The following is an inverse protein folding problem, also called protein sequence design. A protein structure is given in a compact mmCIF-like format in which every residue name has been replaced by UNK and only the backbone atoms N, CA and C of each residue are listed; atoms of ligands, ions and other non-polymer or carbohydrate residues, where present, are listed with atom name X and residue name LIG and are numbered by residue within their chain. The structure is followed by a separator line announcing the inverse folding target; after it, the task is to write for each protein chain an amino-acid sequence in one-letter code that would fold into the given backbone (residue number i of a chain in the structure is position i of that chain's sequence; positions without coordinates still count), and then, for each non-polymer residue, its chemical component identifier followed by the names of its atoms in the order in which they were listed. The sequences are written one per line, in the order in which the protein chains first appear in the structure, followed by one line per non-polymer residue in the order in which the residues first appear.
data_IF_690575009500
#
_entry.id   IF_690575009500
#
_cell.length_a   1.000
_cell.length_b   1.000
_cell.length_c   1.000
_cell.angle_alpha   90.00
_cell.angle_beta   90.00
_cell.angle_gamma   90.00
#
_symmetry.space_group_name_H-M   'P 1'
#
loop_
_entity.id
_entity.type
_entity.pdbx_description
1 polymer ?
#
# COMPACT_ATOMS: atom_id res chain seq x y z
N UNK A 1 55.81 4.21 21.22
CA UNK A 1 55.19 5.22 21.04
C UNK A 1 53.90 4.72 21.47
N UNK A 2 53.97 5.43 23.04
CA UNK A 2 52.05 5.15 23.67
C UNK A 2 51.49 5.56 23.31
N UNK A 3 50.06 5.52 22.93
CA UNK A 3 48.87 5.92 22.73
C UNK A 3 48.48 6.54 24.08
N UNK A 4 48.31 7.53 24.25
CA UNK A 4 47.75 8.09 26.32
C UNK A 4 45.93 8.21 24.44
N UNK A 5 45.75 7.12 25.17
CA UNK A 5 43.88 7.19 25.12
C UNK A 5 43.76 8.92 25.89
N UNK A 6 43.31 9.46 24.52
CA UNK A 6 42.66 10.94 25.15
C UNK A 6 41.40 10.57 26.33
N UNK A 7 41.50 10.90 27.34
CA UNK A 7 40.77 10.50 28.53
C UNK A 7 39.19 11.21 28.09
N UNK A 8 38.92 12.17 27.70
CA UNK A 8 37.81 12.74 27.16
C UNK A 8 37.45 11.54 26.01
N UNK A 9 38.03 11.18 25.40
CA UNK A 9 37.55 9.87 24.14
C UNK A 9 36.72 9.20 25.06
N UNK A 10 37.71 8.20 26.28
CA UNK A 10 36.96 7.34 26.89
C UNK A 10 36.04 7.28 27.36
N UNK A 11 35.76 8.69 28.24
CA UNK A 11 34.64 9.19 28.93
C UNK A 11 33.54 9.47 28.04
N UNK A 12 33.34 9.74 26.67
CA UNK A 12 32.31 9.81 25.91
C UNK A 12 32.00 8.17 25.15
N UNK A 13 32.72 7.26 25.00
CA UNK A 13 32.69 6.28 24.65
C UNK A 13 32.41 5.62 25.73
N UNK A 14 31.75 5.53 26.72
CA UNK A 14 31.44 5.00 28.27
C UNK A 14 29.75 5.70 27.82
N UNK A 15 29.84 6.34 27.89
CA UNK A 15 28.10 6.87 27.46
C UNK A 15 27.50 6.34 26.32
N UNK A 16 28.19 5.41 25.60
CA UNK A 16 27.76 5.04 24.36
C UNK A 16 27.91 3.21 24.23
N UNK A 17 27.32 2.67 25.27
CA UNK A 17 27.59 1.36 25.52
C UNK A 17 27.69 0.19 24.14
N UNK A 18 28.26 -0.85 23.73
CA UNK A 18 27.87 -1.83 22.41
C UNK A 18 26.64 -1.79 22.59
N UNK A 19 25.96 -1.43 21.46
CA UNK A 19 24.54 -2.01 21.16
C UNK A 19 23.95 -0.58 20.91
N UNK A 20 24.70 0.50 21.11
CA UNK A 20 24.00 2.16 21.52
C UNK A 20 23.65 2.22 20.30
N UNK A 21 22.86 3.23 19.76
CA UNK A 21 22.45 4.22 18.43
C UNK A 21 23.05 5.74 19.00
N UNK A 22 24.00 6.36 18.46
CA UNK A 22 24.13 7.48 17.62
C UNK A 22 23.37 7.73 16.66
N UNK A 23 22.98 8.95 16.55
CA UNK A 23 22.43 10.06 15.40
C UNK A 23 22.77 10.89 15.11
N UNK A 24 23.24 11.62 14.01
CA UNK A 24 23.29 12.81 13.67
C UNK A 24 23.46 13.71 12.19
N UNK A 25 23.00 14.49 11.75
CA UNK A 25 23.35 15.00 10.63
C UNK A 25 24.09 15.33 9.75
N UNK A 26 25.03 14.89 10.26
CA UNK A 26 26.61 14.75 9.38
C UNK A 26 27.28 13.14 9.40
N UNK A 27 27.64 13.26 8.61
CA UNK A 27 27.79 11.65 7.81
C UNK A 27 29.52 11.66 8.65
N UNK A 28 30.30 11.88 9.24
CA UNK A 28 31.15 11.55 10.26
C UNK A 28 30.40 10.33 11.12
N UNK A 29 31.67 9.45 10.90
CA UNK A 29 31.59 8.09 11.26
C UNK A 29 32.13 8.49 13.10
N UNK A 30 31.00 8.28 14.02
CA UNK A 30 31.29 8.31 15.37
C UNK A 30 32.95 7.73 15.82
N UNK A 31 32.83 6.53 15.46
CA UNK A 31 34.41 6.25 15.73
C UNK A 31 35.71 6.85 15.38
N UNK A 32 35.51 7.85 14.46
CA UNK A 32 36.88 8.64 14.30
C UNK A 32 36.48 10.20 15.14
N UNK A 33 35.33 10.00 16.20
CA UNK A 33 35.10 11.38 16.72
C UNK A 33 35.47 10.86 18.47
N UNK A 34 35.08 9.78 18.81
CA UNK A 34 35.28 9.04 20.09
C UNK A 34 35.68 8.02 20.47
N UNK A 35 36.12 7.11 19.29
CA UNK A 35 36.52 5.76 19.23
C UNK A 35 35.68 5.28 19.21
N UNK A 36 35.78 3.75 19.47
CA UNK A 36 35.31 2.07 18.93
C UNK A 36 34.90 1.92 17.72
N UNK A 37 34.03 0.81 17.10
CA UNK A 37 33.45 -0.06 16.26
C UNK A 37 32.00 0.35 15.53
N UNK A 38 31.84 1.00 14.87
CA UNK A 38 30.09 2.01 15.01
C UNK A 38 29.91 1.07 13.22
N UNK A 39 28.86 0.70 12.97
CA UNK A 39 28.16 0.14 11.63
C UNK A 39 27.16 1.34 11.53
N UNK A 40 26.93 1.42 10.31
CA UNK A 40 25.57 2.49 9.26
C UNK A 40 24.37 1.72 9.57
N UNK A 41 23.57 2.02 10.44
CA UNK A 41 22.02 1.79 9.42
C UNK A 41 21.09 2.49 8.76
N UNK A 42 20.98 2.26 7.67
CA UNK A 42 20.72 2.55 6.36
C UNK A 42 19.03 2.49 5.97
N UNK A 43 17.90 3.13 5.41
CA UNK A 43 17.40 2.53 5.35
C UNK A 43 15.97 2.27 5.82
N UNK A 44 16.00 2.55 7.05
CA UNK A 44 15.11 2.11 8.29
C UNK A 44 14.85 3.17 9.22
N UNK A 45 13.52 3.04 9.64
CA UNK A 45 12.76 4.01 10.50
C UNK A 45 13.69 2.95 11.97
N UNK A 46 13.45 3.74 13.28
CA UNK A 46 13.86 2.57 14.75
C UNK A 46 12.54 2.77 15.24
N UNK A 47 12.35 1.65 15.57
CA UNK A 47 11.05 0.97 16.54
C UNK A 47 11.14 0.68 17.77
N UNK A 48 11.03 0.82 18.34
CA UNK A 48 11.04 0.68 20.09
C UNK A 48 10.98 -1.26 20.13
N UNK A 49 11.61 -1.94 20.68
CA UNK A 49 11.68 -3.52 20.54
C UNK A 49 10.59 -3.75 21.66
N UNK A 50 9.57 -4.64 21.67
CA UNK A 50 8.82 -5.35 22.07
C UNK A 50 8.94 -6.76 21.80
N UNK A 51 7.78 -7.86 22.64
CA UNK A 51 7.71 -9.21 22.11
C UNK A 51 7.73 -9.63 20.92
N UNK A 52 6.97 -8.86 19.81
CA UNK A 52 6.42 -8.91 18.51
C UNK A 52 8.07 -8.83 17.84
N UNK A 53 8.84 -7.98 18.30
CA UNK A 53 9.40 -7.13 17.33
C UNK A 53 11.27 -6.96 18.32
N UNK A 54 12.09 -8.08 18.44
CA UNK A 54 12.80 -8.29 18.66
C UNK A 54 14.26 -7.23 18.73
N UNK A 55 14.82 -6.81 19.40
CA UNK A 55 15.95 -6.20 19.83
C UNK A 55 16.63 -6.56 18.18
N UNK A 56 17.01 -5.45 17.29
CA UNK A 56 17.98 -5.99 16.23
C UNK A 56 16.89 -6.73 15.41
N UNK A 57 16.19 -7.06 15.07
CA UNK A 57 14.98 -7.64 13.81
C UNK A 57 14.53 -6.44 12.94
N UNK A 58 14.80 -6.68 11.83
CA UNK A 58 14.27 -6.03 10.73
C UNK A 58 12.96 -6.50 10.26
N UNK A 59 12.20 -5.33 9.61
CA UNK A 59 10.60 -5.79 9.34
C UNK A 59 10.62 -3.89 8.62
N UNK A 60 9.49 -4.72 8.26
CA UNK A 60 8.49 -3.33 7.30
C UNK A 60 8.57 -2.94 5.69
N UNK A 61 8.15 -2.13 4.97
CA UNK A 61 8.59 -1.75 3.45
C UNK A 61 8.00 -0.85 3.71
N UNK A 62 8.61 -0.18 2.44
CA UNK A 62 8.26 1.33 2.11
C UNK A 62 7.45 1.45 0.97
N UNK A 63 6.94 0.69 0.47
CA UNK A 63 6.11 0.95 -0.62
C UNK A 63 5.04 -0.43 -0.35
N UNK A 64 3.71 -0.27 -0.35
CA UNK A 64 2.43 -1.29 -0.14
C UNK A 64 1.79 -0.94 -1.50
N UNK A 65 1.34 -1.81 -1.78
CA UNK A 65 0.28 -2.39 -2.56
C UNK A 65 -1.06 -2.67 -2.29
N UNK A 66 -2.18 -2.25 -2.05
CA UNK A 66 -3.14 -2.67 -1.46
C UNK A 66 -3.85 -4.08 -1.95
N UNK A 67 -4.17 -4.73 -1.19
CA UNK A 67 -5.12 -5.98 -1.80
C UNK A 67 -5.96 -5.64 -1.43
N UNK A 68 -7.49 -6.60 -2.74
CA UNK A 68 -8.69 -6.41 -2.16
C UNK A 68 -9.06 -6.66 -0.95
N UNK A 69 -8.81 -7.26 0.25
CA UNK A 69 -8.97 -7.57 1.50
C UNK A 69 -8.85 -6.54 2.55
N UNK A 70 -7.62 -5.52 1.57
CA UNK A 70 -7.51 -4.29 2.59
C UNK A 70 -8.15 -3.38 2.24
N UNK A 71 -8.78 -3.27 1.31
CA UNK A 71 -9.79 -2.18 0.46
C UNK A 71 -11.05 -2.09 1.85
N UNK A 72 -11.88 -0.68 2.19
CA UNK A 72 -12.60 -0.48 2.27
C UNK A 72 -13.92 -1.28 1.85
N UNK A 73 -14.81 -2.26 3.03
CA UNK A 73 -16.11 -2.73 1.77
C UNK A 73 -16.84 -1.61 1.51
N UNK A 74 -16.97 -1.32 -0.32
CA UNK A 74 -17.87 -1.14 -1.09
C UNK A 74 -19.54 -1.65 -0.79
N UNK A 75 -20.56 -1.13 -0.37
CA UNK A 75 -21.99 -2.06 -0.23
C UNK A 75 -21.97 -0.78 -1.13
N UNK A 76 -23.15 -1.71 -2.30
CA UNK A 76 -24.18 -0.68 -2.72
C UNK A 76 -25.42 -1.64 -3.44
N UNK A 77 -26.45 -1.23 -3.79
CA UNK A 77 -27.26 -1.50 -4.22
C UNK A 77 -27.81 -0.64 -5.75
N UNK A 78 -27.69 -1.79 -6.52
CA UNK A 78 -28.37 -1.70 -7.92
C UNK A 78 -29.55 -1.87 -8.36
N UNK A 79 -30.70 -1.18 -8.29
CA UNK A 79 -31.73 -1.17 -8.90
C UNK A 79 -32.36 -1.03 -9.87
N UNK A 80 -32.89 -2.47 -10.84
CA UNK A 80 -33.02 -2.16 -12.63
C UNK A 80 -34.89 -2.29 -12.15
N UNK A 81 -35.24 -1.10 -12.62
CA UNK A 81 -36.63 -0.95 -13.00
C UNK A 81 -37.25 -1.64 -13.61
N UNK A 82 -38.17 -2.55 -13.23
CA UNK A 82 -38.72 -3.25 -14.42
C UNK A 82 -40.15 -2.44 -15.63
N UNK A 83 -40.02 -2.46 -16.51
CA UNK A 83 -41.39 -1.76 -17.18
C UNK A 83 -42.44 -1.77 -16.47
N UNK A 84 -43.60 -1.41 -16.68
CA UNK A 84 -44.70 -1.13 -16.20
C UNK A 84 -45.27 -2.20 -17.28
N UNK A 85 -46.00 -2.99 -15.99
CA UNK A 85 -47.62 -3.68 -16.52
C UNK A 85 -48.02 -3.55 -17.20
N UNK A 86 -47.94 -3.84 -18.88
CA UNK A 86 -49.24 -3.48 -20.06
C UNK A 86 -48.52 -3.97 -21.69
N UNK A 87 -47.34 -4.41 -21.40
CA UNK A 87 -46.73 -4.34 -22.53
C UNK A 87 -46.21 -5.91 -22.92
N UNK A 88 -46.77 -6.71 -24.28
CA UNK A 88 -46.58 -8.17 -23.92
C UNK A 88 -45.23 -8.79 -23.90
N UNK A 89 -44.35 -7.70 -23.52
CA UNK A 89 -42.81 -8.26 -24.06
C UNK A 89 -42.60 -7.84 -22.59
N UNK A 90 -41.83 -9.36 -22.10
CA UNK A 90 -41.15 -9.09 -20.56
C UNK A 90 -40.34 -7.57 -20.52
N UNK A 91 -40.40 -7.10 -19.52
CA UNK A 91 -39.77 -5.83 -19.14
C UNK A 91 -38.46 -6.37 -19.09
N UNK A 92 -37.38 -5.65 -19.38
CA UNK A 92 -36.42 -6.15 -18.45
C UNK A 92 -35.69 -4.81 -18.57
N UNK A 93 -34.71 -4.48 -17.11
CA UNK A 93 -34.06 -3.30 -16.82
C UNK A 93 -32.68 -3.71 -17.12
N UNK A 94 -32.65 -2.12 -17.96
CA UNK A 94 -30.98 -2.35 -19.03
C UNK A 94 -30.85 -0.78 -18.45
N UNK A 95 -29.49 -1.34 -18.07
CA UNK A 95 -28.36 -0.42 -17.72
C UNK A 95 -28.31 0.32 -18.88
N UNK A 96 -28.83 1.58 -19.59
CA UNK A 96 -28.17 2.34 -20.78
C UNK A 96 -26.99 2.90 -20.60
N UNK A 97 -26.37 2.96 -19.64
CA UNK A 97 -25.42 4.46 -19.33
C UNK A 97 -24.78 4.12 -18.24
N UNK A 98 -23.63 3.80 -18.23
CA UNK A 98 -22.19 4.02 -17.17
C UNK A 98 -21.40 5.32 -17.22
N UNK A 99 -20.76 6.00 -16.35
CA UNK A 99 -19.87 6.90 -16.30
C UNK A 99 -18.83 6.54 -15.17
N UNK A 100 -17.77 7.24 -15.28
CA UNK A 100 -16.63 7.16 -14.30
C UNK A 100 -15.79 6.01 -13.95
N UNK A 101 -15.57 5.26 -13.03
CA UNK A 101 -15.46 4.34 -12.83
C UNK A 101 -16.17 3.04 -13.01
N UNK A 102 -17.31 3.56 -13.48
CA UNK A 102 -18.46 1.93 -14.22
C UNK A 102 -18.24 1.71 -15.61
N UNK A 103 -18.29 0.76 -15.70
CA UNK A 103 -18.13 0.44 -17.41
C UNK A 103 -19.32 -0.60 -17.57
N UNK A 104 -20.00 0.05 -18.61
CA UNK A 104 -20.94 -1.30 -19.63
C UNK A 104 -20.45 -2.12 -20.14
N UNK A 105 -20.85 -2.83 -20.51
CA UNK A 105 -19.47 -4.22 -21.54
C UNK A 105 -20.71 -3.60 -22.43
N UNK A 106 -20.28 -4.36 -24.03
CA UNK A 106 -20.97 -3.92 -24.90
C UNK A 106 -22.15 -4.87 -25.03
N UNK A 107 -23.94 -4.28 -25.15
CA UNK A 107 -24.87 -4.99 -25.34
C UNK A 107 -24.95 -6.28 -25.89
N UNK A 108 -25.30 -7.61 -25.39
CA UNK A 108 -25.10 -8.78 -26.34
C UNK A 108 -26.79 -8.95 -26.53
N UNK A 109 -27.12 -8.86 -27.37
CA UNK A 109 -28.66 -9.04 -28.25
C UNK A 109 -29.14 -10.52 -27.61
N UNK A 110 -30.22 -10.60 -26.85
CA UNK A 110 -30.40 -11.77 -26.74
C UNK A 110 -31.93 -12.48 -26.86
N UNK A 111 -31.97 -13.03 -28.14
CA UNK A 111 -33.46 -13.84 -28.80
C UNK A 111 -34.25 -14.29 -27.28
N UNK A 112 -35.17 -14.51 -28.00
CA UNK A 112 -36.23 -15.31 -26.63
C UNK A 112 -36.24 -16.84 -27.11
N UNK A 113 -36.13 -17.56 -26.16
CA UNK A 113 -36.19 -18.87 -26.01
C UNK A 113 -37.47 -19.25 -26.90
N UNK A 114 -37.79 -19.56 -28.09
CA UNK A 114 -38.40 -20.01 -28.80
C UNK A 114 -39.19 -19.41 -29.99
N UNK A 115 -38.74 -18.82 -30.64
CA UNK A 115 -38.41 -17.72 -31.95
C UNK A 115 -37.15 -17.94 -32.90
N UNK A 116 -37.50 -18.79 -33.56
CA UNK A 116 -36.62 -19.30 -34.76
C UNK A 116 -36.73 -18.80 -35.43
N UNK A 117 -36.75 -17.42 -35.80
CA UNK A 117 -36.61 -16.42 -37.00
C UNK A 117 -36.71 -14.89 -36.78
N UNK A 118 -36.82 -14.50 -35.60
CA UNK A 118 -37.16 -13.02 -35.64
C UNK A 118 -36.16 -12.01 -34.27
N UNK A 119 -34.90 -11.88 -35.37
CA UNK A 119 -34.17 -10.72 -34.86
C UNK A 119 -34.73 -9.45 -34.70
N UNK A 120 -35.34 -9.23 -33.38
CA UNK A 120 -35.97 -8.02 -33.58
C UNK A 120 -34.84 -7.12 -33.20
N UNK A 121 -34.73 -6.16 -33.67
CA UNK A 121 -34.15 -5.38 -34.39
C UNK A 121 -34.05 -4.23 -32.52
N UNK A 122 -34.82 -4.32 -32.01
CA UNK A 122 -35.38 -3.61 -31.01
C UNK A 122 -35.31 -4.26 -29.22
N UNK A 123 -34.26 -5.62 -29.82
CA UNK A 123 -34.14 -6.73 -28.59
C UNK A 123 -33.44 -5.77 -27.51
N UNK A 124 -33.45 -5.90 -26.40
CA UNK A 124 -32.81 -4.97 -25.17
C UNK A 124 -31.18 -6.01 -24.91
N UNK A 125 -30.65 -5.03 -25.08
CA UNK A 125 -29.35 -5.43 -24.71
C UNK A 125 -28.88 -5.51 -23.55
N UNK A 126 -28.85 -6.49 -22.91
CA UNK A 126 -27.95 -7.14 -21.33
C UNK A 126 -26.27 -6.32 -21.67
N UNK A 127 -26.45 -5.55 -20.82
CA UNK A 127 -24.92 -5.37 -20.80
C UNK A 127 -24.26 -5.77 -19.06
N UNK A 128 -23.05 -5.98 -18.96
CA UNK A 128 -22.43 -6.40 -17.56
C UNK A 128 -22.25 -4.97 -16.84
N UNK A 129 -22.23 -4.62 -15.78
CA UNK A 129 -21.79 -3.60 -14.96
C UNK A 129 -20.72 -4.17 -14.36
N UNK A 130 -19.26 -3.47 -15.17
CA UNK A 130 -18.60 -3.55 -14.45
C UNK A 130 -18.13 -1.92 -13.39
N UNK A 131 -17.17 -2.81 -12.41
CA UNK A 131 -16.26 -1.97 -11.06
C UNK A 131 -15.38 -1.91 -11.35
N UNK A 132 -14.57 -0.75 -11.45
CA UNK A 132 -13.20 -0.45 -11.54
C UNK A 132 -12.56 0.34 -10.54
N UNK A 133 -12.02 -0.27 -9.41
CA UNK A 133 -11.74 0.42 -8.24
C UNK A 133 -9.89 0.63 -8.84
N UNK A 134 -9.35 1.47 -8.39
CA UNK A 134 -8.10 1.52 -8.48
C UNK A 134 -7.29 1.00 -10.11
N UNK A 135 -5.98 1.28 -9.50
CA UNK A 135 -4.73 0.53 -10.77
C UNK A 135 -3.68 -0.16 -10.26
N UNK A 136 -4.19 -0.74 -8.84
CA UNK A 136 -3.25 -1.67 -8.43
C UNK A 136 -1.76 -1.13 -8.58
N UNK A 137 -1.48 0.50 -8.36
CA UNK A 137 -0.39 0.75 -8.12
C UNK A 137 0.16 0.74 -6.50
N UNK A 138 1.20 0.74 -6.00
CA UNK A 138 2.21 0.71 -4.95
C UNK A 138 1.89 2.09 -4.70
N UNK A 139 1.39 2.43 -3.41
CA UNK A 139 1.64 3.86 -2.62
C UNK A 139 2.86 3.80 -1.83
N UNK A 140 3.36 5.07 -1.34
CA UNK A 140 4.28 5.10 -0.20
C UNK A 140 3.82 4.96 0.93
N UNK A 141 4.67 4.31 2.22
CA UNK A 141 4.46 4.19 3.60
C UNK A 141 4.81 5.14 4.20
N UNK A 142 5.79 5.83 4.15
CA UNK A 142 5.95 6.75 4.77
C UNK A 142 5.99 8.16 5.07
N UNK A 143 5.36 8.28 6.28
CA UNK A 143 5.34 9.44 7.24
C UNK A 143 6.30 10.62 6.40
N UNK A 144 6.00 12.31 6.57
CA UNK A 144 7.16 13.20 6.77
C UNK A 144 7.97 13.19 7.48
N UNK A 145 9.45 12.88 7.41
CA UNK A 145 10.19 12.40 8.09
C UNK A 145 11.54 13.50 8.05
N UNK A 146 12.79 13.53 8.77
CA UNK A 146 14.03 13.72 8.76
C UNK A 146 14.64 12.40 8.87
N UNK A 147 15.64 12.81 7.77
CA UNK A 147 16.74 12.03 7.66
C UNK A 147 17.94 12.26 7.91
N UNK A 148 18.64 11.26 9.11
CA UNK A 148 19.76 11.66 9.83
C UNK A 148 20.56 10.20 9.49
N UNK A 149 22.32 10.27 10.03
CA UNK A 149 23.05 9.39 10.31
C UNK A 149 22.87 8.37 11.45
N UNK A 150 22.52 7.44 11.01
CA UNK A 150 22.20 6.46 12.17
C UNK A 150 23.44 5.50 12.25
N UNK A 151 24.32 4.82 13.43
CA UNK A 151 25.30 4.19 13.70
C UNK A 151 24.88 3.61 15.04
N UNK A 152 25.50 2.28 14.93
CA UNK A 152 24.77 1.14 15.70
C UNK A 152 26.30 0.78 16.57
N UNK A 153 26.84 0.84 17.86
CA UNK A 153 28.03 0.25 18.26
C UNK A 153 28.26 -0.88 18.56
N UNK A 154 29.61 -1.30 17.69
CA UNK A 154 29.76 -3.20 17.94
C UNK A 154 31.14 -3.41 18.43
N UNK A 155 31.29 -2.40 18.87
CA UNK A 155 32.90 -2.81 19.99
C UNK A 155 33.11 -1.36 20.44
#
# INVERSE_FOLDING_TARGET
MSIFANPLHSAVLAAYPVGSIYMSTTATNPGTLFGGTWERIQGRFLLGADSSHAAGSTGGSEQVTLTEEQLPRINGSVFAAAGAEGETAGGYAAFRTASGKMSLSEPRQYGQPGDKESWAPNAPSYGVLTLDFGEGKSHTNMPPYLAVYCWKRTA
#
